data_IF_000726755819
#
_entry.id   IF_000726755819
#
_cell.length_a   1.000
_cell.length_b   1.000
_cell.length_c   1.000
_cell.angle_alpha   90.00
_cell.angle_beta   90.00
_cell.angle_gamma   90.00
#
_symmetry.space_group_name_H-M   'P 1'
#
loop_
_entity.id
_entity.type
_entity.pdbx_description
1 polymer ?
#
# COMPACT_ATOMS: atom_id res chain seq x y z
N UNK A 1 -33.31 -15.46 4.48
CA UNK A 1 -32.26 -15.72 5.29
C UNK A 1 -32.59 -15.46 7.11
N UNK A 2 -32.20 -15.67 7.48
CA UNK A 2 -32.52 -15.71 9.26
C UNK A 2 -31.80 -13.97 9.34
N UNK A 3 -31.94 -12.94 10.46
CA UNK A 3 -31.67 -11.66 10.68
C UNK A 3 -30.61 -12.11 11.52
N UNK A 4 -30.38 -13.10 12.21
CA UNK A 4 -29.17 -13.06 12.82
C UNK A 4 -27.85 -13.37 12.26
N UNK A 5 -28.11 -14.14 10.95
CA UNK A 5 -26.96 -14.38 9.82
C UNK A 5 -26.47 -13.07 9.24
N UNK A 6 -27.58 -12.12 8.82
CA UNK A 6 -27.14 -11.03 8.33
C UNK A 6 -26.00 -10.16 9.17
N UNK A 7 -26.62 -9.98 10.32
CA UNK A 7 -25.69 -9.02 11.56
C UNK A 7 -24.43 -9.80 11.71
N UNK A 8 -24.43 -11.05 11.68
CA UNK A 8 -23.09 -12.05 11.75
C UNK A 8 -22.31 -11.67 10.99
N UNK A 9 -22.67 -11.23 9.42
CA UNK A 9 -21.73 -11.29 8.43
C UNK A 9 -21.26 -10.22 8.15
N UNK A 10 -22.03 -9.05 8.79
CA UNK A 10 -21.85 -7.67 8.96
C UNK A 10 -20.88 -7.75 10.03
N UNK A 11 -20.84 -7.45 11.15
CA UNK A 11 -20.05 -7.82 12.20
C UNK A 11 -18.88 -8.44 11.76
N UNK A 12 -18.80 -9.53 11.02
CA UNK A 12 -17.02 -9.68 10.29
C UNK A 12 -16.92 -9.06 9.61
N UNK A 13 -17.19 -8.69 8.27
CA UNK A 13 -17.18 -7.72 7.30
C UNK A 13 -16.37 -6.33 8.31
N UNK A 14 -17.13 -5.61 9.60
CA UNK A 14 -16.48 -4.54 9.62
C UNK A 14 -14.75 -4.81 10.79
N UNK A 15 -15.15 -6.03 11.41
CA UNK A 15 -13.86 -6.85 11.53
C UNK A 15 -12.83 -6.59 10.61
N UNK A 16 -12.94 -7.13 9.53
CA UNK A 16 -11.61 -7.36 9.13
C UNK A 16 -11.53 -6.06 8.36
N UNK A 17 -12.29 -4.87 8.11
CA UNK A 17 -11.77 -3.79 7.16
C UNK A 17 -11.10 -2.71 8.46
N UNK A 18 -11.44 -3.19 10.34
CA UNK A 18 -10.76 -2.13 10.75
C UNK A 18 -9.44 -3.40 11.18
N UNK A 19 -9.24 -4.31 10.88
CA UNK A 19 -8.68 -5.17 10.65
C UNK A 19 -7.33 -4.68 9.71
N UNK A 20 -7.35 -4.30 8.51
CA UNK A 20 -7.08 -3.92 7.63
C UNK A 20 -6.39 -2.09 7.59
N UNK A 21 -7.41 -1.33 8.10
CA UNK A 21 -6.91 0.01 8.92
C UNK A 21 -6.06 -0.19 9.93
N UNK A 22 -5.86 -0.79 10.90
CA UNK A 22 -4.63 -1.10 11.49
C UNK A 22 -3.72 -1.95 11.00
N UNK A 23 -3.39 -2.01 10.17
CA UNK A 23 -1.92 -3.10 9.70
C UNK A 23 -1.55 -2.27 8.49
N UNK A 24 -2.70 -1.27 7.51
CA UNK A 24 -2.29 -0.57 7.04
C UNK A 24 -1.19 0.85 7.70
N UNK A 25 -2.03 1.17 8.84
CA UNK A 25 -1.14 1.84 9.76
C UNK A 25 0.21 1.43 10.72
N UNK A 26 0.11 0.48 11.02
CA UNK A 26 1.22 -0.09 11.81
C UNK A 26 2.78 -1.00 10.91
N UNK A 27 2.28 -1.45 9.76
CA UNK A 27 2.91 -2.20 8.86
C UNK A 27 3.68 -0.80 8.15
N UNK A 28 3.27 0.54 8.09
CA UNK A 28 3.82 1.88 7.44
C UNK A 28 3.59 2.10 5.85
N UNK A 29 2.44 0.96 5.90
CA UNK A 29 1.90 1.71 4.01
C UNK A 29 2.09 2.87 4.39
N UNK A 30 1.21 3.69 4.89
CA UNK A 30 0.64 5.25 4.71
C UNK A 30 2.16 5.76 4.38
N UNK A 31 3.23 5.51 5.48
CA UNK A 31 4.66 5.88 4.93
C UNK A 31 5.02 6.61 3.74
N UNK A 32 5.08 5.45 3.04
CA UNK A 32 5.43 5.75 1.64
C UNK A 32 4.32 6.23 0.49
N UNK A 33 3.32 5.71 0.86
CA UNK A 33 2.09 5.50 -0.08
C UNK A 33 1.01 6.40 -0.01
N UNK A 34 1.41 7.03 1.25
CA UNK A 34 0.12 8.12 0.97
C UNK A 34 0.48 9.68 1.13
N UNK A 35 0.67 10.57 -0.03
CA UNK A 35 0.78 11.58 -0.09
C UNK A 35 1.88 12.39 1.28
N UNK A 36 2.58 13.29 1.50
CA UNK A 36 2.77 14.14 2.66
C UNK A 36 2.62 13.08 3.87
N UNK A 37 2.28 11.88 3.83
CA UNK A 37 1.82 10.94 5.45
C UNK A 37 3.03 11.61 6.96
N UNK A 38 4.38 11.17 6.18
CA UNK A 38 5.36 11.59 7.19
C UNK A 38 6.00 12.81 7.59
N UNK A 39 5.62 13.35 6.50
CA UNK A 39 5.86 15.11 6.95
C UNK A 39 4.79 15.77 7.51
N UNK A 40 3.83 15.10 7.31
CA UNK A 40 2.82 15.82 8.23
C UNK A 40 2.39 14.69 9.51
N UNK A 41 3.06 14.05 10.26
CA UNK A 41 3.09 13.78 11.30
C UNK A 41 2.04 12.58 11.60
N UNK A 42 1.75 11.67 10.41
CA UNK A 42 0.81 10.97 9.93
C UNK A 42 -0.71 11.24 10.14
N UNK A 43 -0.67 12.41 9.61
CA UNK A 43 -2.30 12.90 9.39
C UNK A 43 -2.22 13.17 8.11
N UNK A 44 -3.35 12.53 7.71
CA UNK A 44 -4.02 12.96 6.19
C UNK A 44 -5.25 12.91 6.01
N UNK A 45 -6.04 13.20 5.26
CA UNK A 45 -7.43 12.77 4.79
C UNK A 45 -7.53 11.36 4.18
N UNK A 46 -8.68 11.08 4.57
CA UNK A 46 -8.90 9.61 3.90
C UNK A 46 -8.93 9.59 2.31
N UNK A 47 -9.09 10.59 1.52
CA UNK A 47 -9.21 10.77 0.14
C UNK A 47 -8.45 10.36 -0.41
N UNK A 48 -7.00 10.41 0.09
CA UNK A 48 -5.77 10.66 -0.28
C UNK A 48 -4.89 9.86 -0.14
N UNK A 49 -5.32 8.59 1.17
CA UNK A 49 -5.02 7.28 1.70
C UNK A 49 -4.27 6.27 0.35
N UNK A 50 -3.50 5.87 0.46
CA UNK A 50 -2.73 4.75 -0.18
C UNK A 50 -3.03 5.20 -1.68
N UNK A 51 -2.45 6.42 -2.19
CA UNK A 51 -2.76 7.33 -3.58
C UNK A 51 -1.50 7.18 -4.12
N UNK A 52 -0.52 6.65 -3.49
CA UNK A 52 0.92 6.76 -3.76
C UNK A 52 1.33 8.43 -3.69
N UNK A 53 2.56 8.15 -4.67
CA UNK A 53 3.25 9.33 -4.56
C UNK A 53 4.44 9.79 -5.72
N UNK A 54 5.19 11.05 -5.63
CA UNK A 54 5.15 11.72 -6.98
C UNK A 54 6.68 11.57 -5.93
N UNK A 55 7.24 11.50 -4.68
CA UNK A 55 8.78 11.24 -3.89
C UNK A 55 9.27 10.67 -4.85
N UNK A 56 10.30 10.69 -5.49
CA UNK A 56 11.49 9.29 -5.72
C UNK A 56 11.89 8.70 -4.83
N UNK A 57 12.24 7.71 -4.24
CA UNK A 57 13.32 6.69 -3.73
C UNK A 57 14.47 6.60 -4.57
N UNK A 58 15.82 7.23 -4.09
CA UNK A 58 17.16 7.06 -5.37
C UNK A 58 18.17 6.41 -4.67
N UNK A 59 18.33 5.61 -5.20
CA UNK A 59 19.63 4.61 -4.96
C UNK A 59 20.21 4.17 -5.28
N UNK A 60 21.14 3.16 -4.85
CA UNK A 60 22.26 2.21 -6.25
C UNK A 60 21.19 1.28 -7.54
N UNK A 61 19.95 1.12 -6.76
CA UNK A 61 18.76 0.58 -7.65
C UNK A 61 18.26 1.30 -8.75
N UNK A 62 18.33 2.34 -8.69
CA UNK A 62 17.59 3.37 -9.92
C UNK A 62 17.01 4.44 -8.43
N UNK A 63 15.46 4.79 -8.83
CA UNK A 63 14.60 5.53 -8.07
C UNK A 63 13.20 5.00 -8.23
N UNK A 64 12.55 4.54 -7.24
CA UNK A 64 11.60 3.49 -6.87
C UNK A 64 10.67 5.10 -6.21
N UNK A 65 9.14 4.85 -6.85
CA UNK A 65 7.76 5.57 -6.14
C UNK A 65 6.59 4.71 -6.23
N UNK A 66 6.47 4.80 -4.78
CA UNK A 66 5.52 4.12 -4.29
C UNK A 66 3.99 4.48 -5.02
N UNK A 67 3.45 2.93 -4.83
CA UNK A 67 2.63 2.76 -6.12
C UNK A 67 1.37 3.09 -5.58
N UNK A 68 0.31 3.86 -6.41
CA UNK A 68 -1.14 4.07 -6.23
C UNK A 68 -1.97 2.92 -5.75
N UNK A 69 -2.02 2.26 -4.91
CA UNK A 69 -2.75 0.81 -4.05
C UNK A 69 -4.07 0.94 -4.22
N UNK A 70 -5.07 2.34 -4.47
CA UNK A 70 -6.17 2.61 -4.67
C UNK A 70 -6.38 1.59 -6.41
N UNK A 71 -5.24 2.05 -7.01
CA UNK A 71 -5.74 1.51 -7.96
C UNK A 71 -5.01 0.16 -8.77
N UNK A 72 -4.38 0.07 -7.95
CA UNK A 72 -3.02 -1.24 -7.71
C UNK A 72 -4.25 -2.46 -7.57
N UNK A 73 -4.79 -2.50 -6.61
CA UNK A 73 -5.96 -3.37 -6.13
C UNK A 73 -7.33 -3.33 -6.76
N UNK A 74 -7.21 -2.26 -7.80
CA UNK A 74 -8.61 -2.93 -8.50
C UNK A 74 -8.24 -3.61 -9.91
N UNK A 75 -6.90 -4.13 -10.15
CA UNK A 75 -6.99 -5.29 -11.28
C UNK A 75 -6.88 -6.39 -10.37
N UNK A 76 -6.65 -6.79 -9.40
CA UNK A 76 -6.49 -8.23 -8.78
C UNK A 76 -7.84 -8.50 -7.89
N UNK A 77 -8.18 -9.75 -7.70
CA UNK A 77 -8.53 -10.24 -6.53
C UNK A 77 -8.19 -10.62 -5.86
N UNK A 78 -8.89 -10.71 -4.59
CA UNK A 78 -8.73 -11.35 -3.34
C UNK A 78 -7.46 -12.64 -3.38
N UNK A 79 -7.73 -13.29 -4.10
CA UNK A 79 -7.08 -14.14 -4.04
C UNK A 79 -5.88 -14.42 -5.03
N UNK A 80 -5.91 -13.38 -5.75
CA UNK A 80 -4.64 -13.37 -6.10
C UNK A 80 -4.02 -12.33 -5.56
N UNK A 81 -4.11 -11.38 -5.04
CA UNK A 81 -3.41 -10.50 -3.74
C UNK A 81 -2.82 -11.48 -2.88
N UNK A 82 -3.42 -12.57 -2.18
CA UNK A 82 -2.53 -13.42 -1.62
C UNK A 82 -1.61 -14.08 -1.54
N UNK A 83 -1.86 -14.58 -3.15
CA UNK A 83 -0.50 -14.72 -3.95
C UNK A 83 1.07 -13.88 -4.35
N UNK A 84 0.64 -12.89 -4.65
CA UNK A 84 1.33 -11.85 -4.81
C UNK A 84 1.97 -11.21 -3.33
N UNK A 85 1.28 -11.55 -2.25
CA UNK A 85 2.04 -10.67 -0.85
C UNK A 85 2.76 -11.76 -0.50
N UNK A 86 3.00 -13.36 -0.36
CA UNK A 86 3.31 -13.96 -0.32
C UNK A 86 5.13 -14.35 -1.02
N UNK A 87 5.10 -14.30 -2.57
CA UNK A 87 6.10 -13.99 -3.16
C UNK A 87 6.86 -12.79 -3.88
N UNK A 88 6.08 -12.15 -3.99
CA UNK A 88 6.67 -10.68 -4.55
C UNK A 88 8.15 -9.99 -3.70
N UNK A 89 8.80 -9.04 -4.63
CA UNK A 89 10.03 -8.94 -4.31
C UNK A 89 9.91 -7.56 -5.09
N UNK A 90 10.47 -6.78 -4.18
CA UNK A 90 10.23 -4.88 -4.82
C UNK A 90 12.01 -4.08 -4.36
N UNK A 91 12.02 -3.32 -5.12
CA UNK A 91 13.34 -2.53 -5.16
C UNK A 91 13.12 -1.60 -3.44
N UNK A 92 14.50 -1.33 -3.06
CA UNK A 92 13.93 -0.61 -1.95
C UNK A 92 13.43 0.53 -2.41
N UNK A 93 13.17 1.33 -1.54
CA UNK A 93 12.65 1.23 -0.04
C UNK A 93 11.32 -0.06 0.15
N UNK A 94 10.68 -0.32 -0.25
CA UNK A 94 10.02 -1.04 -0.07
C UNK A 94 9.99 -2.58 0.80
N UNK A 95 9.51 -2.45 1.76
CA UNK A 95 9.74 -4.16 2.97
C UNK A 95 8.87 -4.80 2.71
N UNK A 96 9.17 -5.07 1.26
CA UNK A 96 8.23 -6.30 0.92
C UNK A 96 8.20 -8.00 2.11
N UNK A 97 9.48 -7.96 2.40
CA UNK A 97 9.26 -9.04 3.16
C UNK A 97 8.65 -9.15 4.13
N UNK A 98 8.02 -7.76 5.00
CA UNK A 98 7.18 -7.71 6.00
C UNK A 98 5.92 -8.23 5.49
N UNK A 99 5.51 -7.93 3.90
CA UNK A 99 4.53 -8.16 3.13
C UNK A 99 4.15 -10.37 3.03
N UNK A 100 5.61 -10.68 2.75
CA UNK A 100 5.69 -12.13 2.83
C UNK A 100 5.34 -12.67 4.26
N UNK A 101 6.18 -12.39 5.38
CA UNK A 101 6.18 -12.61 6.72
C UNK A 101 4.60 -12.42 6.91
N UNK A 102 3.41 -11.72 6.38
CA UNK A 102 2.07 -11.51 6.94
C UNK A 102 1.19 -12.82 6.95
N UNK A 103 0.39 -13.10 7.69
CA UNK A 103 -0.57 -14.05 7.92
C UNK A 103 -1.49 -13.78 6.81
N UNK A 104 -2.15 -15.05 5.95
CA UNK A 104 -2.73 -15.33 4.96
C UNK A 104 -4.29 -14.11 5.51
N UNK A 105 -5.04 -14.10 6.49
CA UNK A 105 -6.16 -13.36 7.25
C UNK A 105 -5.56 -12.10 7.39
N UNK A 106 -4.08 -11.26 7.57
CA UNK A 106 -3.72 -10.09 8.34
C UNK A 106 -3.72 -9.46 6.36
N UNK A 107 -3.20 -10.40 5.23
CA UNK A 107 -3.22 -10.24 3.77
C UNK A 107 -4.53 -9.90 3.45
N UNK A 108 -5.35 -10.68 3.66
CA UNK A 108 -6.61 -10.42 2.77
C UNK A 108 -7.70 -9.39 3.99
N UNK A 109 -7.30 -8.75 4.68
CA UNK A 109 -7.89 -7.77 5.74
C UNK A 109 -7.08 -6.73 4.84
N UNK A 110 -6.04 -6.67 4.38
CA UNK A 110 -5.49 -5.35 4.06
C UNK A 110 -6.09 -5.18 2.67
N UNK A 111 -6.44 -6.62 1.76
CA UNK A 111 -7.43 -5.99 0.91
C UNK A 111 -8.38 -5.31 0.16
N UNK A 112 -9.11 -5.87 1.75
CA UNK A 112 -10.69 -5.74 2.18
C UNK A 112 -10.92 -3.96 2.25
N UNK A 113 -9.74 -3.91 3.19
CA UNK A 113 -9.71 -2.59 3.77
C UNK A 113 -9.62 -1.13 2.30
N UNK A 114 -8.26 -1.86 1.34
CA UNK A 114 -8.30 -1.16 0.31
C UNK A 114 -8.97 -1.13 -0.58
N UNK A 115 -9.63 -2.15 -0.97
CA UNK A 115 -10.95 -2.64 -1.85
C UNK A 115 -12.44 -1.26 -1.81
N UNK A 116 -12.12 -1.58 0.26
CA UNK A 116 -13.47 -0.67 0.61
C UNK A 116 -13.44 1.24 0.42
N UNK A 117 -12.04 1.17 0.14
CA UNK A 117 -11.80 2.80 0.26
C UNK A 117 -12.00 3.03 -1.37
N UNK A 118 -11.95 1.90 -1.64
CA UNK A 118 -12.25 2.46 -3.78
C UNK A 118 -11.02 3.36 -4.56
N UNK A 119 -11.21 2.95 -5.46
CA UNK A 119 -10.57 3.93 -6.66
C UNK A 119 -10.20 5.24 -7.00
N UNK A 120 -9.03 5.72 -5.96
CA UNK A 120 -8.69 7.67 -6.23
C UNK A 120 -6.92 7.58 -6.85
N UNK A 121 -7.01 9.12 -7.09
CA UNK A 121 -6.23 9.42 -7.60
C UNK A 121 -5.50 9.15 -9.04
N UNK A 122 -4.26 9.35 -9.25
CA UNK A 122 -3.85 8.87 -10.20
C UNK A 122 -2.57 7.85 -10.40
N UNK A 123 -1.93 7.29 -11.28
CA UNK A 123 -1.05 6.08 -11.23
C UNK A 123 0.49 6.94 -11.15
N UNK A 124 1.11 6.33 -10.06
CA UNK A 124 2.62 6.81 -9.52
C UNK A 124 3.51 6.79 -10.74
N UNK A 125 4.45 8.14 -11.22
CA UNK A 125 5.48 8.22 -12.08
C UNK A 125 6.17 6.41 -11.72
N UNK A 126 6.35 6.31 -13.13
CA UNK A 126 7.51 4.85 -13.49
C UNK A 126 8.42 4.77 -12.96
N UNK A 127 8.88 3.83 -12.66
CA UNK A 127 10.52 3.38 -12.00
C UNK A 127 11.79 4.21 -13.40
N UNK A 128 12.72 4.88 -12.68
CA UNK A 128 14.07 5.41 -13.10
C UNK A 128 14.94 4.71 -13.41
N UNK A 129 15.81 4.24 -13.98
CA UNK A 129 17.28 3.22 -13.92
C UNK A 129 17.97 4.04 -13.07
N UNK A 130 19.30 2.89 -12.69
CA UNK A 130 20.57 4.02 -11.93
C UNK A 130 20.81 4.93 -12.93
N UNK A 131 21.19 4.99 -14.12
CA UNK A 131 21.87 5.42 -14.99
C UNK A 131 21.09 6.75 -15.80
N UNK A 132 19.76 7.30 -14.96
CA UNK A 132 19.26 8.23 -15.33
C UNK A 132 18.99 8.99 -14.10
N UNK A 133 18.66 10.78 -14.43
CA UNK A 133 18.82 11.63 -13.55
C UNK A 133 17.08 11.28 -12.96
N UNK A 134 16.61 11.29 -12.11
CA UNK A 134 15.08 11.47 -12.13
C UNK A 134 14.84 13.00 -11.45
N UNK A 135 13.56 13.15 -12.13
CA UNK A 135 13.08 14.52 -11.58
C UNK A 135 13.21 14.59 -10.73
N UNK A 136 13.06 16.49 -10.10
CA UNK A 136 13.18 16.43 -8.53
C UNK A 136 10.96 16.47 -8.13
N UNK A 137 10.89 15.96 -6.55
CA UNK A 137 11.53 15.71 -5.44
C UNK A 137 11.50 14.11 -5.88
N UNK A 138 13.08 13.89 -5.39
CA UNK A 138 13.55 12.34 -4.51
C UNK A 138 14.36 12.80 -3.53
N UNK A 139 14.10 11.46 -2.62
CA UNK A 139 15.22 11.34 -1.61
C UNK A 139 16.67 10.27 -2.00
N UNK A 140 17.44 11.02 -1.59
CA UNK A 140 18.65 10.35 -2.30
C UNK A 140 19.42 9.32 -0.74
N UNK A 141 19.06 8.01 -0.89
CA UNK A 141 19.62 7.53 -0.06
C UNK A 141 21.64 7.29 -0.53
N UNK A 142 22.23 7.19 0.68
CA UNK A 142 24.09 7.27 0.36
C UNK A 142 24.13 5.42 -0.39
N UNK A 143 25.49 6.08 -1.13
CA UNK A 143 26.07 4.82 -1.91
C UNK A 143 27.03 4.40 -0.91
N UNK A 144 26.61 2.89 -0.79
CA UNK A 144 27.26 2.17 -0.05
C UNK A 144 29.05 1.42 -0.66
#
# INVERSE_FOLDING_TARGET
EEPGHFAARHLLGVVYLERGEYLVMIAGCHDCHTPNFLVNGGKGVEADYLTGGKLGWRGPWGTTYPANLRLYFQKMSEDQWVGVAKEIQRRPPMPFFSLNAMSEGDVRAIYKYIRWLGPAGVAAPSFVPPDKEPPQPYVQFPVQ
#
